data_IF_555591341778
#
_entry.id   IF_555591341778
#
_cell.length_a   1.000
_cell.length_b   1.000
_cell.length_c   1.000
_cell.angle_alpha   90.00
_cell.angle_beta   90.00
_cell.angle_gamma   90.00
#
_symmetry.space_group_name_H-M   'P 1'
#
loop_
_entity.id
_entity.type
_entity.pdbx_description
1 polymer ?
#
# COMPACT_ATOMS: atom_id res chain seq x y z
N UNK A 1 3.75 -26.11 18.15
CA UNK A 1 2.68 -25.01 18.75
C UNK A 1 1.81 -25.76 17.55
N UNK A 2 0.24 -25.95 18.03
CA UNK A 2 -0.64 -26.59 16.49
C UNK A 2 -0.46 -24.79 16.17
N UNK A 3 -0.24 -24.86 14.56
CA UNK A 3 -0.48 -23.39 13.77
C UNK A 3 -2.17 -23.65 13.72
N UNK A 4 -2.87 -22.76 14.44
CA UNK A 4 -4.50 -22.40 13.79
C UNK A 4 -4.64 -21.80 12.25
N UNK A 5 -4.88 -22.33 11.73
CA UNK A 5 -5.10 -21.70 10.16
C UNK A 5 -6.26 -21.06 10.12
N UNK A 6 -6.49 -19.97 10.45
CA UNK A 6 -7.36 -19.05 9.83
C UNK A 6 -7.77 -19.02 8.71
N UNK A 7 -8.73 -19.46 7.82
CA UNK A 7 -9.23 -19.12 6.53
C UNK A 7 -9.70 -17.61 6.26
N UNK A 8 -9.14 -17.12 5.90
CA UNK A 8 -9.29 -15.12 5.76
C UNK A 8 -9.73 -15.36 4.00
N UNK A 9 -10.94 -15.21 4.12
CA UNK A 9 -11.66 -14.84 2.59
C UNK A 9 -11.56 -13.55 2.30
N UNK A 10 -10.52 -12.95 1.29
CA UNK A 10 -10.37 -11.89 1.02
C UNK A 10 -11.33 -11.23 -0.44
N UNK A 11 -12.15 -10.70 -0.61
CA UNK A 11 -13.29 -10.30 -1.52
C UNK A 11 -12.12 -9.71 -2.60
N UNK A 12 -12.59 -10.24 -3.86
CA UNK A 12 -11.76 -9.89 -5.07
C UNK A 12 -11.77 -8.17 -5.09
N UNK A 13 -10.95 -7.60 -5.37
CA UNK A 13 -11.18 -6.40 -5.79
C UNK A 13 -12.39 -5.70 -6.19
N UNK A 14 -12.86 -6.02 -7.62
CA UNK A 14 -13.69 -6.02 -7.89
C UNK A 14 -14.89 -6.49 -7.53
N UNK A 15 -15.25 -7.27 -6.33
CA UNK A 15 -16.42 -7.54 -5.91
C UNK A 15 -16.39 -6.28 -4.97
N UNK A 16 -15.27 -6.18 -4.17
CA UNK A 16 -15.41 -4.60 -3.55
C UNK A 16 -15.51 -3.59 -3.92
N UNK A 17 -15.40 -3.14 -5.37
CA UNK A 17 -15.49 -2.49 -6.12
C UNK A 17 -16.59 -2.33 -6.28
N UNK A 18 -17.54 -3.61 -6.22
CA UNK A 18 -18.77 -3.37 -6.99
C UNK A 18 -19.46 -2.99 -5.26
N UNK A 19 -19.36 -4.05 -4.67
CA UNK A 19 -19.92 -3.47 -3.20
C UNK A 19 -20.47 -2.13 -2.72
N UNK A 20 -18.88 -1.50 -3.37
CA UNK A 20 -18.67 0.01 -2.54
C UNK A 20 -19.62 0.70 -3.68
N UNK A 21 -19.46 0.45 -4.92
CA UNK A 21 -20.53 1.06 -5.91
C UNK A 21 -21.59 1.03 -5.58
N UNK A 22 -22.39 -0.46 -5.27
CA UNK A 22 -23.79 -0.03 -4.69
C UNK A 22 -24.05 0.12 -3.20
N UNK A 23 -23.24 0.24 -2.78
CA UNK A 23 -23.57 0.36 -1.18
C UNK A 23 -23.86 2.12 -1.12
N UNK A 24 -22.73 3.07 -2.26
CA UNK A 24 -23.24 4.17 -2.17
C UNK A 24 -24.18 4.60 -3.09
N UNK A 25 -24.50 3.50 -4.41
CA UNK A 25 -26.04 4.09 -4.64
C UNK A 25 -27.32 4.00 -4.02
N UNK A 26 -26.49 3.20 -2.63
CA UNK A 26 -28.04 2.79 -1.78
C UNK A 26 -28.19 3.79 -0.70
N UNK A 27 -27.43 4.83 -0.50
CA UNK A 27 -27.21 6.20 0.09
C UNK A 27 -27.78 7.20 -0.72
N UNK A 28 -28.26 7.17 -1.90
CA UNK A 28 -28.42 8.24 -2.18
C UNK A 28 -29.88 8.91 -1.36
N UNK A 29 -30.03 9.87 -0.82
CA UNK A 29 -30.92 10.15 0.31
C UNK A 29 -32.46 10.47 -1.06
N UNK A 30 -33.24 10.19 -0.50
CA UNK A 30 -34.63 10.60 -1.13
C UNK A 30 -34.75 12.25 -1.39
N UNK A 31 -35.11 12.87 -2.69
CA UNK A 31 -35.39 13.88 -3.18
C UNK A 31 -35.76 14.69 -2.19
N UNK A 32 -35.99 15.35 -1.35
CA UNK A 32 -36.31 16.51 -0.34
C UNK A 32 -35.71 18.01 -1.21
N UNK A 33 -36.25 18.90 -2.07
CA UNK A 33 -36.10 19.96 -2.90
C UNK A 33 -35.58 20.63 -2.27
N UNK A 34 -34.50 21.36 -2.05
CA UNK A 34 -34.21 22.98 -2.00
C UNK A 34 -32.55 23.01 -2.83
N UNK A 35 -32.57 23.46 -3.91
CA UNK A 35 -31.39 23.92 -4.83
C UNK A 35 -30.15 24.45 -4.30
N UNK A 36 -29.44 24.21 -3.65
CA UNK A 36 -28.40 24.71 -3.48
C UNK A 36 -27.08 23.54 -3.10
N UNK A 37 -26.48 23.43 -4.27
CA UNK A 37 -25.34 22.58 -4.34
C UNK A 37 -25.43 20.72 -4.16
N UNK A 38 -25.64 20.40 -5.77
CA UNK A 38 -26.35 18.86 -5.66
C UNK A 38 -24.38 18.53 -5.48
N UNK A 39 -24.63 17.86 -4.50
CA UNK A 39 -23.02 16.78 -3.80
C UNK A 39 -23.09 16.02 -4.99
N UNK A 40 -21.77 15.84 -5.98
CA UNK A 40 -21.63 15.33 -6.87
C UNK A 40 -20.59 13.89 -6.24
N UNK A 41 -20.57 12.57 -6.58
CA UNK A 41 -19.69 11.17 -6.49
C UNK A 41 -18.91 11.30 -7.84
N UNK A 42 -17.69 11.82 -7.72
CA UNK A 42 -16.74 11.39 -8.82
C UNK A 42 -15.41 10.46 -8.13
N UNK A 43 -15.76 9.48 -9.15
CA UNK A 43 -14.85 8.57 -9.16
C UNK A 43 -13.41 9.31 -10.12
N UNK A 44 -12.63 8.87 -8.77
CA UNK A 44 -11.39 9.06 -9.80
C UNK A 44 -10.84 7.68 -9.72
N UNK A 45 -10.74 7.07 -11.29
CA UNK A 45 -9.80 5.80 -11.58
C UNK A 45 -8.54 5.71 -10.92
N UNK A 46 -8.17 4.54 -11.02
CA UNK A 46 -6.92 3.62 -10.58
C UNK A 46 -5.68 3.96 -11.05
N UNK A 47 -6.13 4.33 -13.02
CA UNK A 47 -5.10 5.26 -13.83
C UNK A 47 -4.51 6.11 -14.19
N UNK A 48 -5.56 6.95 -13.11
CA UNK A 48 -5.57 8.84 -13.71
C UNK A 48 -4.42 9.33 -13.60
N UNK A 49 -3.69 10.34 -14.32
CA UNK A 49 -2.97 10.72 -14.68
C UNK A 49 -2.23 11.46 -13.48
N UNK A 50 -3.28 12.14 -12.06
CA UNK A 50 -3.00 12.94 -11.04
C UNK A 50 -3.08 11.87 -9.58
N UNK A 51 -2.77 10.75 -10.09
CA UNK A 51 -2.18 9.50 -8.54
C UNK A 51 -0.96 8.80 -9.31
N UNK A 52 -0.01 9.49 -8.07
CA UNK A 52 1.31 8.81 -8.56
C UNK A 52 0.94 7.09 -8.26
N UNK A 53 1.08 6.79 -9.06
CA UNK A 53 0.94 4.82 -8.57
C UNK A 53 -0.75 5.01 -9.02
N UNK A 54 -1.13 3.21 -8.05
CA UNK A 54 -2.30 3.01 -8.62
C UNK A 54 -3.24 3.00 -7.41
N UNK A 55 -4.01 4.26 -7.71
CA UNK A 55 -4.85 4.02 -6.69
C UNK A 55 -6.72 4.84 -6.96
N UNK A 56 -7.70 3.96 -6.64
CA UNK A 56 -8.69 4.80 -6.79
C UNK A 56 -9.16 6.08 -5.80
N UNK A 57 -9.98 6.93 -5.89
CA UNK A 57 -10.50 7.98 -5.09
C UNK A 57 -12.05 7.96 -5.49
N UNK A 58 -12.80 7.53 -4.44
CA UNK A 58 -14.45 7.97 -4.64
C UNK A 58 -14.24 8.83 -3.80
N UNK A 59 -14.93 10.14 -4.66
CA UNK A 59 -15.02 11.76 -3.92
C UNK A 59 -16.41 12.45 -3.62
N UNK A 60 -16.49 12.61 -2.87
CA UNK A 60 -17.95 13.25 -2.59
C UNK A 60 -17.84 14.66 -2.46
N UNK A 61 -17.91 15.51 -3.47
CA UNK A 61 -18.19 16.61 -3.91
C UNK A 61 -19.31 17.87 -3.23
N UNK A 62 -18.77 19.19 -2.49
CA UNK A 62 -19.55 20.32 -2.65
C UNK A 62 -19.00 21.34 -3.49
N UNK A 63 -19.65 21.06 -4.78
CA UNK A 63 -18.52 22.30 -5.95
C UNK A 63 -17.07 21.75 -5.65
N UNK A 64 -16.51 23.06 -5.67
CA UNK A 64 -15.02 22.70 -5.40
C UNK A 64 -14.25 21.97 -4.28
N UNK A 65 -15.26 21.94 -3.18
CA UNK A 65 -14.60 21.15 -1.62
C UNK A 65 -14.78 20.02 -1.41
N UNK A 66 -14.14 19.12 -0.75
CA UNK A 66 -13.77 17.66 -0.87
C UNK A 66 -15.21 16.89 0.27
N UNK A 67 -15.94 16.85 0.70
CA UNK A 67 -16.16 16.62 1.68
C UNK A 67 -16.23 15.02 2.12
N UNK A 68 -15.64 14.19 1.26
CA UNK A 68 -15.10 12.74 1.82
C UNK A 68 -14.29 12.43 0.60
N UNK A 69 -13.54 11.33 1.35
CA UNK A 69 -12.64 10.94 -0.10
C UNK A 69 -12.59 9.52 0.73
N UNK A 70 -12.88 8.34 -0.04
CA UNK A 70 -12.97 6.85 0.36
C UNK A 70 -11.38 6.23 -0.66
N UNK A 71 -10.75 5.96 0.30
CA UNK A 71 -9.31 5.74 -1.00
C UNK A 71 -9.74 3.76 -1.21
N UNK A 72 -9.87 3.57 -2.59
CA UNK A 72 -9.48 1.80 -2.84
C UNK A 72 -8.28 1.44 -2.77
N UNK A 73 -7.58 0.59 -2.02
CA UNK A 73 -6.44 0.38 -2.57
C UNK A 73 -6.17 -1.82 -2.48
N UNK A 74 -5.31 -1.80 -3.04
CA UNK A 74 -5.01 -3.64 -3.50
C UNK A 74 -5.15 -3.75 -4.55
N UNK A 75 -5.04 -2.75 -5.51
CA UNK A 75 -4.64 -3.29 -7.23
C UNK A 75 -3.17 -3.20 -7.40
N UNK A 76 -2.54 -2.87 -6.44
CA UNK A 76 -0.66 -3.63 -6.61
C UNK A 76 -0.55 -4.89 -5.62
N UNK A 77 -1.41 -5.32 -5.02
CA UNK A 77 -1.19 -6.61 -4.15
C UNK A 77 -0.76 -7.60 -4.74
N UNK A 78 0.48 -8.20 -4.36
CA UNK A 78 1.15 -9.41 -4.82
C UNK A 78 1.27 -10.25 -3.99
N UNK A 79 0.80 -10.23 -3.01
CA UNK A 79 0.95 -11.66 -2.28
C UNK A 79 2.55 -11.63 -1.38
N UNK A 80 3.34 -10.41 -1.37
CA UNK A 80 4.77 -11.07 -1.50
C UNK A 80 4.30 -11.49 0.53
N UNK A 81 4.02 -11.40 1.44
CA UNK A 81 3.63 -12.00 2.69
C UNK A 81 3.70 -13.23 2.50
N UNK A 82 2.64 -14.08 1.54
CA UNK A 82 2.32 -15.62 1.47
C UNK A 82 3.20 -15.95 0.48
N UNK A 83 4.44 -15.42 -0.69
CA UNK A 83 5.61 -15.70 -1.58
C UNK A 83 6.57 -16.20 -0.60
N UNK A 84 7.33 -15.33 0.75
CA UNK A 84 7.86 -15.44 2.16
C UNK A 84 7.45 -16.48 2.77
N UNK A 85 6.21 -16.77 2.93
CA UNK A 85 6.22 -18.43 3.02
C UNK A 85 7.12 -19.82 3.22
N UNK A 86 6.98 -19.44 1.61
CA UNK A 86 7.89 -20.33 0.46
C UNK A 86 8.77 -20.62 0.20
N UNK A 87 9.49 -19.39 0.98
CA UNK A 87 11.10 -19.04 0.16
C UNK A 87 11.95 -19.00 1.39
N UNK A 88 13.22 -19.15 0.99
CA UNK A 88 14.54 -19.55 2.06
C UNK A 88 14.51 -17.91 2.12
N UNK A 89 15.56 -17.50 3.67
CA UNK A 89 15.37 -15.99 4.00
C UNK A 89 16.41 -15.41 2.86
N UNK A 90 17.50 -16.12 2.25
CA UNK A 90 18.30 -15.49 1.32
C UNK A 90 17.39 -15.29 -0.04
N UNK A 91 16.57 -15.67 -0.40
CA UNK A 91 15.78 -15.95 -1.46
C UNK A 91 14.94 -14.75 -1.73
N UNK A 92 14.55 -14.33 -0.53
CA UNK A 92 13.56 -13.14 -0.20
C UNK A 92 14.15 -12.06 -0.06
N UNK A 93 15.06 -11.70 -0.17
CA UNK A 93 16.15 -10.49 -0.36
C UNK A 93 15.64 -9.97 -1.57
N UNK A 94 15.68 -10.26 -2.42
CA UNK A 94 15.21 -9.50 -3.85
C UNK A 94 13.65 -9.48 -3.70
N UNK A 95 12.81 -9.45 -2.82
CA UNK A 95 11.49 -8.97 -2.63
C UNK A 95 10.92 -8.15 -2.33
N UNK A 96 12.21 -7.82 -1.02
CA UNK A 96 12.30 -6.69 0.18
C UNK A 96 12.49 -5.24 -0.67
N UNK A 97 13.64 -5.43 -2.15
CA UNK A 97 13.41 -4.44 -2.97
C UNK A 97 12.24 -3.71 -3.79
N UNK A 98 11.32 -4.59 -3.75
CA UNK A 98 10.20 -4.43 -4.35
C UNK A 98 9.16 -3.69 -3.44
N UNK A 99 8.63 -3.67 -1.81
CA UNK A 99 7.72 -3.26 -1.47
C UNK A 99 7.96 -1.70 -1.34
N UNK A 100 9.04 -1.34 -1.50
CA UNK A 100 9.26 -0.09 -1.72
C UNK A 100 10.63 0.43 -2.35
N UNK A 101 9.82 0.50 -3.81
CA UNK A 101 10.24 0.72 -4.83
C UNK A 101 11.27 2.04 -4.68
N UNK A 102 11.14 2.68 -4.21
CA UNK A 102 12.16 4.05 -4.02
C UNK A 102 13.15 4.03 -3.51
N UNK A 103 12.81 3.61 -2.05
CA UNK A 103 14.07 3.04 -0.91
C UNK A 103 14.27 1.22 -0.81
N UNK A 104 14.83 1.16 -1.92
CA UNK A 104 15.02 -0.86 -1.83
C UNK A 104 15.82 -0.99 -0.96
N UNK A 105 17.02 -0.86 -0.91
CA UNK A 105 18.02 -0.68 -0.23
C UNK A 105 17.62 -0.44 1.12
N UNK A 106 16.83 0.36 1.53
CA UNK A 106 16.57 0.55 3.28
C UNK A 106 15.66 -0.77 3.73
N UNK A 107 14.66 -1.03 2.69
CA UNK A 107 14.06 -2.48 2.96
C UNK A 107 14.87 -3.59 3.53
N UNK A 108 15.56 -4.08 2.18
CA UNK A 108 16.79 -4.94 2.45
C UNK A 108 18.06 -5.00 4.20
N UNK A 109 17.86 -3.74 4.59
CA UNK A 109 18.67 -3.62 6.02
C UNK A 109 17.77 -4.22 6.59
N UNK A 110 16.48 -3.23 6.68
CA UNK A 110 15.35 -3.43 7.51
C UNK A 110 15.46 -5.47 7.71
N UNK A 111 15.04 -5.92 6.37
CA UNK A 111 15.13 -6.99 6.71
C UNK A 111 16.46 -8.02 7.53
N UNK A 112 17.48 -7.79 6.44
CA UNK A 112 18.32 -8.22 7.25
C UNK A 112 18.68 -7.87 8.73
N UNK A 113 18.68 -7.11 9.42
CA UNK A 113 18.31 -7.15 10.96
C UNK A 113 17.51 -7.53 11.33
N UNK A 114 16.33 -7.80 10.71
CA UNK A 114 15.50 -8.88 11.41
C UNK A 114 15.96 -10.13 11.38
N UNK A 115 16.21 -10.98 10.33
CA UNK A 115 17.10 -12.58 10.88
C UNK A 115 17.97 -11.97 11.14
N UNK A 116 19.15 -10.77 11.58
CA UNK A 116 20.10 -11.21 12.48
C UNK A 116 20.08 -11.14 13.73
N UNK A 117 18.90 -10.08 14.19
CA UNK A 117 18.21 -10.50 15.38
C UNK A 117 18.23 -11.49 15.91
N UNK A 118 17.09 -12.13 14.48
CA UNK A 118 16.66 -13.92 15.24
C UNK A 118 17.62 -14.73 15.17
N UNK A 119 19.21 -14.61 14.73
CA UNK A 119 19.89 -15.53 14.96
C UNK A 119 20.76 -14.94 15.71
N UNK A 120 20.49 -14.12 16.39
CA UNK A 120 21.12 -13.52 17.65
C UNK A 120 23.23 -13.23 16.83
N UNK A 121 23.10 -13.16 15.65
CA UNK A 121 24.24 -12.47 14.77
C UNK A 121 24.73 -10.91 14.74
N UNK A 122 25.90 -10.75 15.55
CA UNK A 122 26.57 -9.38 15.35
C UNK A 122 27.62 -9.22 14.01
N UNK A 123 27.26 -8.01 13.27
CA UNK A 123 28.27 -7.41 12.04
C UNK A 123 29.21 -7.11 12.43
N UNK A 124 30.52 -7.15 11.67
CA UNK A 124 31.50 -6.16 11.92
C UNK A 124 31.31 -4.41 11.42
N UNK A 125 31.47 -3.86 12.48
CA UNK A 125 31.77 -2.11 12.67
C UNK A 125 31.83 -1.50 11.16
N UNK A 126 32.23 -2.26 10.43
CA UNK A 126 32.39 -1.90 8.86
C UNK A 126 31.33 -2.12 8.10
N UNK A 127 30.90 -3.30 8.24
CA UNK A 127 29.26 -3.59 7.68
C UNK A 127 28.50 -3.00 7.88
N UNK A 128 28.38 -2.58 9.03
CA UNK A 128 26.95 -1.20 9.94
C UNK A 128 27.45 -0.11 9.46
N UNK A 129 29.02 0.37 9.14
CA UNK A 129 28.69 1.72 8.36
C UNK A 129 28.39 1.61 7.10
N UNK A 130 28.56 0.88 6.13
CA UNK A 130 28.17 0.95 4.89
C UNK A 130 26.80 0.81 4.95
N UNK A 131 26.05 -0.16 5.37
CA UNK A 131 24.78 -0.11 5.45
C UNK A 131 24.12 1.06 5.80
N UNK A 132 24.60 2.01 6.78
CA UNK A 132 23.96 3.15 6.97
C UNK A 132 24.39 4.06 5.59
N UNK A 133 25.26 4.14 5.18
CA UNK A 133 25.99 4.91 4.27
C UNK A 133 24.77 4.91 3.02
N UNK A 134 24.47 3.26 2.35
CA UNK A 134 23.55 2.95 1.59
C UNK A 134 22.35 3.12 1.71
N UNK A 135 22.03 3.36 3.11
CA UNK A 135 20.05 3.48 3.63
C UNK A 135 20.19 5.10 3.54
N UNK A 136 21.22 5.90 3.71
CA UNK A 136 21.16 7.38 3.73
C UNK A 136 21.28 7.92 1.68
N UNK A 137 21.84 6.87 1.21
CA UNK A 137 21.91 7.31 -0.38
C UNK A 137 20.55 6.95 -0.74
N UNK A 138 19.92 6.18 -0.14
CA UNK A 138 18.86 5.68 -0.56
C UNK A 138 17.42 6.38 0.07
N UNK A 139 18.03 7.17 0.76
CA UNK A 139 16.83 8.24 1.07
C UNK A 139 16.67 9.17 0.63
N UNK A 140 18.23 9.64 0.48
CA UNK A 140 18.05 10.90 -0.73
C UNK A 140 17.37 10.61 -2.25
N UNK A 141 17.64 9.82 -2.31
CA UNK A 141 17.11 9.23 -4.04
C UNK A 141 15.48 9.07 -3.66
N UNK A 142 14.92 8.53 -2.44
CA UNK A 142 13.77 8.26 -2.66
C UNK A 142 12.89 10.12 -2.51
N UNK A 143 13.65 10.85 -1.77
CA UNK A 143 13.34 12.32 -2.10
C UNK A 143 13.30 13.03 -2.96
N UNK A 144 14.16 12.86 -3.57
CA UNK A 144 14.32 13.28 -5.27
C UNK A 144 13.46 13.02 -6.13
N UNK A 145 12.92 11.63 -5.97
CA UNK A 145 12.00 11.17 -6.93
C UNK A 145 10.49 11.38 -6.51
N UNK A 146 9.94 12.20 -5.48
CA UNK A 146 8.82 12.52 -4.84
C UNK A 146 8.25 13.87 -5.68
#
# INVERSE_FOLDING_TARGET
MPFTTREIENPDPVTRVAAADAAMRNQQPEQSGEDIGEKMVLNMGPSHPATHGVLRLVLELDGEIITKATPDVGFLHRGDEKIAENMQYNQFVPYTDRLDYLAPLSNNVAYALAVEKLMGWEIPPRGKAIRVICCELSRISAHLMG
#
